data_IF_847039991848
#
_entry.id   IF_847039991848
#
_cell.length_a   1.000
_cell.length_b   1.000
_cell.length_c   1.000
_cell.angle_alpha   90.00
_cell.angle_beta   90.00
_cell.angle_gamma   90.00
#
_symmetry.space_group_name_H-M   'P 1'
#
loop_
_entity.id
_entity.type
_entity.pdbx_description
1 polymer ?
#
# COMPACT_ATOMS: atom_id res chain seq x y z
N UNK A 1 20.70 6.58 70.88
CA UNK A 1 21.41 6.28 69.98
C UNK A 1 20.20 6.02 69.10
N UNK A 2 20.15 5.76 67.69
CA UNK A 2 19.35 6.94 67.28
C UNK A 2 18.57 7.07 66.17
N UNK A 3 18.02 7.69 66.44
CA UNK A 3 16.60 7.83 65.17
C UNK A 3 16.07 7.39 64.09
N UNK A 4 14.42 6.78 64.20
CA UNK A 4 13.63 8.44 63.68
C UNK A 4 13.60 9.07 62.99
N UNK A 5 13.56 8.89 61.48
CA UNK A 5 12.87 9.61 60.49
C UNK A 5 11.54 9.70 59.82
N UNK A 6 10.60 10.40 60.93
CA UNK A 6 9.35 10.70 60.23
C UNK A 6 9.44 11.82 59.34
N UNK A 7 8.25 11.86 58.01
CA UNK A 7 7.64 12.73 58.06
C UNK A 7 8.10 13.87 56.72
N UNK A 8 6.94 13.85 55.74
CA UNK A 8 6.86 15.05 54.68
C UNK A 8 7.49 15.62 53.59
N UNK A 9 7.43 14.74 52.80
CA UNK A 9 6.71 16.08 51.87
C UNK A 9 5.07 16.42 50.71
N UNK A 10 4.23 16.85 51.06
CA UNK A 10 3.39 17.25 50.12
C UNK A 10 3.62 17.98 49.40
N UNK A 11 3.10 18.45 47.87
CA UNK A 11 3.49 19.13 47.00
C UNK A 11 4.09 19.06 45.66
N UNK A 12 3.58 18.55 44.79
CA UNK A 12 3.50 19.71 43.88
C UNK A 12 2.47 19.07 42.97
N UNK A 13 1.17 19.38 42.70
CA UNK A 13 0.38 19.40 41.89
C UNK A 13 0.40 20.70 41.13
N UNK A 14 0.92 20.90 40.07
CA UNK A 14 0.80 22.08 39.50
C UNK A 14 1.37 21.92 38.02
N UNK A 15 1.08 21.78 37.32
CA UNK A 15 1.14 22.47 35.79
C UNK A 15 2.02 21.73 35.05
N UNK A 16 1.24 20.54 34.49
CA UNK A 16 1.42 19.95 33.22
C UNK A 16 0.20 20.36 32.13
N UNK A 17 -0.35 21.60 31.86
CA UNK A 17 -1.72 22.30 31.15
C UNK A 17 -1.33 23.74 30.06
N UNK A 18 -0.23 23.11 29.44
CA UNK A 18 0.12 24.22 27.97
C UNK A 18 0.46 23.45 26.87
N UNK A 19 0.60 22.18 26.51
CA UNK A 19 1.03 21.45 25.43
C UNK A 19 -0.51 21.46 24.75
N UNK A 20 -1.51 21.50 24.50
CA UNK A 20 -2.87 21.64 23.77
C UNK A 20 -2.82 23.05 22.91
N UNK A 21 -1.73 23.73 22.51
CA UNK A 21 -1.98 24.83 21.33
C UNK A 21 -1.11 24.48 20.04
N UNK A 22 -2.45 23.95 19.03
CA UNK A 22 -2.76 24.30 17.58
C UNK A 22 -1.60 23.46 16.74
N UNK A 23 -2.32 22.18 16.35
CA UNK A 23 -2.25 21.62 14.77
C UNK A 23 -2.45 22.43 13.68
N UNK A 24 -3.36 23.27 13.43
CA UNK A 24 -3.79 24.04 12.91
C UNK A 24 -2.67 24.68 11.85
N UNK A 25 -1.46 24.82 12.42
CA UNK A 25 -0.20 26.10 11.75
C UNK A 25 0.68 24.87 10.73
N UNK A 26 0.91 23.42 10.86
CA UNK A 26 1.66 22.69 10.02
C UNK A 26 1.02 22.60 9.12
N UNK A 27 -0.01 22.26 9.05
CA UNK A 27 -1.42 21.76 8.01
C UNK A 27 -1.64 23.05 7.34
N UNK A 28 -1.44 24.29 7.34
CA UNK A 28 -1.27 25.69 6.80
C UNK A 28 -0.45 26.51 6.55
N UNK A 29 1.09 25.74 7.03
CA UNK A 29 2.59 26.03 6.07
C UNK A 29 2.63 24.90 5.25
N UNK A 30 2.18 23.91 5.25
CA UNK A 30 2.22 22.94 4.03
C UNK A 30 0.89 23.17 3.32
N UNK A 31 0.16 23.45 3.22
CA UNK A 31 -0.94 23.77 2.51
C UNK A 31 -1.22 25.85 1.39
N UNK A 32 0.36 26.42 2.10
CA UNK A 32 0.60 27.75 1.82
C UNK A 32 1.74 27.37 0.35
N UNK A 33 2.68 26.58 0.85
CA UNK A 33 3.65 26.72 -0.60
C UNK A 33 3.31 25.50 -1.77
N UNK A 34 2.28 24.56 -1.56
CA UNK A 34 1.43 24.02 -2.96
C UNK A 34 0.78 24.43 -3.35
N UNK A 35 0.56 25.51 -3.50
CA UNK A 35 -0.06 26.86 -4.88
C UNK A 35 0.50 26.61 -6.15
N UNK A 36 1.84 26.10 -5.70
CA UNK A 36 2.85 26.57 -6.91
C UNK A 36 3.40 25.20 -7.10
N UNK A 37 3.22 24.47 -7.17
CA UNK A 37 3.17 23.05 -8.17
C UNK A 37 2.45 22.96 -9.48
N UNK A 38 3.59 22.71 -10.16
CA UNK A 38 3.33 22.51 -11.65
C UNK A 38 1.45 22.15 -11.87
N UNK A 39 0.80 23.37 -12.54
CA UNK A 39 -0.30 23.63 -13.18
C UNK A 39 -0.54 22.72 -14.16
N UNK A 40 0.37 21.76 -14.76
CA UNK A 40 0.23 21.29 -16.42
C UNK A 40 -1.03 20.26 -15.55
N UNK A 41 -2.08 19.83 -16.05
CA UNK A 41 -3.15 18.53 -15.88
C UNK A 41 -2.06 17.19 -16.45
N UNK A 42 -1.92 16.14 -15.45
CA UNK A 42 -1.29 15.26 -15.30
C UNK A 42 -2.70 14.10 -16.55
N UNK A 43 -1.72 14.00 -17.68
CA UNK A 43 -2.32 13.15 -18.86
C UNK A 43 -1.47 11.93 -18.92
N UNK A 44 -2.65 10.91 -18.69
CA UNK A 44 -1.81 9.04 -18.85
C UNK A 44 -2.35 9.14 -20.37
N UNK A 45 -1.32 8.61 -21.12
CA UNK A 45 -2.08 7.82 -22.12
C UNK A 45 -1.33 6.83 -22.63
N UNK A 46 -1.76 5.80 -22.75
CA UNK A 46 -1.51 4.35 -23.31
C UNK A 46 -1.65 4.09 -24.65
N UNK A 47 -1.08 3.30 -24.88
CA UNK A 47 -0.94 2.33 -26.39
C UNK A 47 -2.87 1.93 -26.36
N UNK A 48 -3.29 1.82 -27.37
CA UNK A 48 -4.48 0.50 -27.41
C UNK A 48 -4.49 -0.50 -28.02
N UNK A 49 -3.37 -1.02 -27.34
CA UNK A 49 -3.25 -2.45 -27.01
C UNK A 49 -3.31 -3.28 -25.86
N UNK A 50 -3.57 -4.54 -25.51
CA UNK A 50 -3.26 -5.28 -24.48
C UNK A 50 -2.45 -6.11 -24.27
N UNK A 51 -1.48 -5.85 -25.16
CA UNK A 51 0.06 -6.85 -25.71
C UNK A 51 0.56 -6.67 -24.59
N UNK A 52 1.28 -5.39 -23.56
CA UNK A 52 1.85 -5.05 -22.75
C UNK A 52 0.89 -5.30 -21.60
N UNK A 53 -0.28 -5.12 -21.46
CA UNK A 53 -1.10 -5.40 -20.13
C UNK A 53 -0.39 -6.94 -19.67
N UNK A 54 -0.84 -7.80 -20.67
CA UNK A 54 -1.15 -9.54 -20.84
C UNK A 54 0.38 -9.66 -20.50
N UNK A 55 1.39 -8.98 -21.17
CA UNK A 55 2.85 -9.24 -21.27
C UNK A 55 3.48 -9.07 -19.48
N UNK A 56 3.15 -8.04 -19.02
CA UNK A 56 3.44 -7.46 -17.78
C UNK A 56 2.95 -8.15 -16.73
N UNK A 57 1.28 -8.90 -17.11
CA UNK A 57 0.85 -9.42 -15.94
C UNK A 57 1.46 -11.17 -16.05
N UNK A 58 1.84 -11.32 -17.10
CA UNK A 58 2.53 -12.84 -17.42
C UNK A 58 3.87 -12.76 -16.61
N UNK A 59 4.54 -11.66 -17.18
CA UNK A 59 6.36 -11.65 -16.33
C UNK A 59 5.67 -11.74 -14.70
N UNK A 60 4.74 -10.60 -13.98
CA UNK A 60 5.05 -10.69 -13.13
C UNK A 60 4.54 -12.41 -12.40
N UNK A 61 3.62 -13.03 -12.71
CA UNK A 61 3.07 -14.74 -12.55
C UNK A 61 4.75 -15.36 -12.82
N UNK A 62 5.44 -15.17 -13.87
CA UNK A 62 6.47 -15.73 -14.26
C UNK A 62 7.58 -15.72 -12.76
N UNK A 63 7.57 -14.15 -12.46
CA UNK A 63 8.89 -13.81 -11.34
C UNK A 63 8.46 -13.82 -10.06
N UNK A 64 6.91 -13.84 -9.58
CA UNK A 64 6.43 -14.49 -8.52
C UNK A 64 6.92 -15.87 -8.72
N UNK A 65 6.59 -17.02 -9.60
CA UNK A 65 6.63 -18.68 -9.62
C UNK A 65 8.26 -18.55 -9.27
N UNK A 66 9.01 -17.95 -10.13
CA UNK A 66 10.67 -18.75 -9.59
C UNK A 66 11.48 -17.61 -8.57
N UNK A 67 10.31 -16.66 -7.88
CA UNK A 67 10.90 -16.39 -6.15
C UNK A 67 10.40 -17.25 -5.65
N UNK A 68 9.41 -18.17 -5.82
CA UNK A 68 8.55 -19.35 -4.79
C UNK A 68 9.41 -20.29 -4.77
N UNK A 69 9.89 -20.76 -6.23
CA UNK A 69 10.77 -21.97 -6.09
C UNK A 69 12.36 -21.60 -5.67
N UNK A 70 12.79 -20.23 -5.94
CA UNK A 70 13.98 -19.57 -5.34
C UNK A 70 14.00 -19.95 -3.79
N UNK A 71 13.02 -19.14 -2.92
CA UNK A 71 12.75 -19.87 -1.66
C UNK A 71 12.24 -20.76 -1.29
N UNK A 72 12.19 -21.75 -1.90
CA UNK A 72 11.77 -23.32 -1.43
C UNK A 72 13.09 -24.09 -1.39
N UNK A 73 13.93 -23.87 -2.84
CA UNK A 73 15.28 -24.40 -2.61
C UNK A 73 16.35 -23.65 -1.92
N UNK A 74 15.84 -22.62 -1.71
CA UNK A 74 17.16 -22.44 -0.43
C UNK A 74 16.37 -22.24 0.93
N UNK A 75 15.51 -21.70 2.03
CA UNK A 75 14.77 -22.04 2.74
C UNK A 75 14.35 -23.91 2.77
N UNK A 76 13.27 -24.61 2.00
CA UNK A 76 12.85 -25.77 2.17
C UNK A 76 11.37 -25.41 1.73
N UNK A 77 10.34 -26.79 1.83
CA UNK A 77 9.24 -26.65 1.23
C UNK A 77 8.32 -26.02 2.03
N UNK A 78 8.65 -25.59 3.74
CA UNK A 78 7.84 -25.42 4.98
C UNK A 78 7.65 -23.96 4.75
N UNK A 79 6.95 -23.40 4.26
CA UNK A 79 7.08 -21.43 4.48
C UNK A 79 6.89 -20.86 6.24
N UNK A 80 6.00 -21.59 6.61
CA UNK A 80 5.82 -21.50 8.30
C UNK A 80 6.93 -21.53 9.05
N UNK A 81 7.30 -21.92 8.41
CA UNK A 81 9.35 -21.87 9.44
C UNK A 81 10.27 -20.87 8.64
N UNK A 82 9.73 -20.42 7.80
CA UNK A 82 11.13 -19.42 7.27
C UNK A 82 10.97 -18.09 7.93
N UNK A 83 12.35 -17.64 8.36
CA UNK A 83 12.91 -16.61 9.14
C UNK A 83 12.20 -15.39 8.38
N UNK A 84 11.27 -14.51 8.62
CA UNK A 84 10.48 -13.39 7.78
C UNK A 84 11.48 -12.84 7.14
N UNK A 85 12.76 -12.21 7.91
CA UNK A 85 14.01 -11.32 7.52
C UNK A 85 14.04 -11.96 6.29
N UNK A 86 14.90 -13.20 5.98
CA UNK A 86 15.80 -14.14 5.48
C UNK A 86 14.58 -14.28 3.64
N UNK A 87 13.55 -14.23 4.06
CA UNK A 87 12.30 -14.09 3.09
C UNK A 87 12.07 -12.96 2.37
N UNK A 88 12.27 -12.09 3.15
CA UNK A 88 12.02 -10.70 2.83
C UNK A 88 13.55 -9.92 2.21
N UNK A 89 14.67 -10.94 2.70
CA UNK A 89 16.37 -10.54 1.97
C UNK A 89 16.18 -11.33 0.22
N UNK A 90 15.96 -12.73 0.34
CA UNK A 90 15.33 -13.52 -0.74
C UNK A 90 14.41 -12.68 -1.57
N UNK A 91 13.35 -12.42 -1.57
CA UNK A 91 12.50 -11.25 -2.54
C UNK A 91 12.95 -10.27 -2.91
N UNK A 92 14.12 -9.48 -2.55
CA UNK A 92 14.36 -8.37 -2.80
C UNK A 92 14.60 -8.20 -4.49
N UNK A 93 15.81 -9.26 -4.86
CA UNK A 93 16.26 -9.61 -6.68
C UNK A 93 14.68 -9.63 -7.10
N UNK A 94 13.94 -10.62 -6.95
CA UNK A 94 13.01 -10.83 -7.75
C UNK A 94 11.64 -9.57 -7.52
N UNK A 95 11.74 -8.40 -6.61
CA UNK A 95 11.15 -7.17 -6.43
C UNK A 95 11.68 -5.76 -7.17
N UNK A 96 13.41 -5.94 -7.26
CA UNK A 96 13.46 -5.05 -7.81
C UNK A 96 13.56 -5.43 -9.87
N UNK A 97 13.21 -6.85 -9.65
CA UNK A 97 12.83 -7.18 -11.56
C UNK A 97 11.61 -6.39 -12.21
N UNK A 98 10.98 -6.77 -10.89
CA UNK A 98 9.51 -5.86 -11.23
C UNK A 98 9.17 -4.84 -11.18
N UNK A 99 9.92 -3.57 -10.23
CA UNK A 99 10.04 -2.47 -10.79
C UNK A 99 10.73 -1.88 -11.82
N UNK A 100 11.91 -2.52 -11.77
CA UNK A 100 12.64 -2.48 -13.13
C UNK A 100 12.02 -3.13 -14.86
N UNK A 101 11.01 -3.80 -14.94
CA UNK A 101 10.04 -4.48 -15.65
C UNK A 101 8.91 -3.77 -15.83
N UNK A 102 8.24 -3.37 -14.87
CA UNK A 102 7.20 -2.82 -14.61
C UNK A 102 7.60 -0.69 -15.41
N UNK A 103 8.97 -0.57 -14.99
CA UNK A 103 9.03 0.88 -15.13
C UNK A 103 9.63 0.85 -16.72
N UNK A 104 9.93 0.02 -17.13
CA UNK A 104 10.45 -0.48 -18.39
C UNK A 104 9.06 -0.10 -19.78
N UNK A 105 7.81 -1.09 -19.27
CA UNK A 105 6.37 -0.63 -19.81
C UNK A 105 6.14 0.50 -20.05
N UNK A 106 6.57 1.14 -18.18
CA UNK A 106 5.17 2.55 -18.17
C UNK A 106 6.42 3.70 -19.24
N UNK A 107 8.03 3.31 -19.46
CA UNK A 107 8.34 4.10 -20.56
C UNK A 107 7.77 3.45 -22.36
N UNK A 108 7.81 2.51 -22.17
CA UNK A 108 7.55 1.99 -23.59
C UNK A 108 6.13 2.63 -23.85
N UNK A 109 4.65 2.68 -23.11
CA UNK A 109 3.86 3.66 -23.15
C UNK A 109 3.74 4.91 -23.34
N UNK A 110 5.33 5.35 -22.85
CA UNK A 110 5.15 7.34 -22.66
C UNK A 110 4.77 7.48 -21.73
N UNK A 111 4.54 6.82 -20.51
CA UNK A 111 4.25 7.22 -19.13
C UNK A 111 5.42 7.25 -18.48
N UNK A 112 5.47 8.28 -17.26
CA UNK A 112 6.51 8.48 -16.28
C UNK A 112 6.05 8.10 -14.71
N UNK A 113 6.88 7.31 -14.02
CA UNK A 113 6.56 7.31 -13.01
C UNK A 113 5.96 8.02 -11.94
N UNK A 114 6.45 9.51 -12.42
CA UNK A 114 5.55 10.55 -11.57
C UNK A 114 4.41 10.97 -12.07
N UNK A 115 3.88 10.25 -13.15
CA UNK A 115 2.37 10.82 -13.58
C UNK A 115 1.50 10.08 -12.87
N UNK A 116 1.72 8.84 -12.47
CA UNK A 116 1.22 8.12 -11.86
C UNK A 116 1.36 7.74 -10.34
N UNK A 117 2.02 8.86 -9.99
CA UNK A 117 1.92 8.92 -8.70
C UNK A 117 3.10 8.87 -7.87
N UNK A 118 4.16 8.38 -8.42
CA UNK A 118 5.44 8.06 -7.48
C UNK A 118 6.44 9.30 -7.78
N UNK A 119 6.28 10.56 -7.26
CA UNK A 119 6.76 11.60 -7.23
C UNK A 119 7.26 12.30 -5.56
N UNK A 120 8.01 12.72 -5.84
CA UNK A 120 8.92 13.29 -4.23
C UNK A 120 7.85 14.34 -3.54
N UNK A 121 6.56 14.86 -4.87
CA UNK A 121 5.59 15.91 -4.02
C UNK A 121 4.36 14.93 -3.53
N UNK A 122 4.37 13.92 -3.86
CA UNK A 122 3.19 12.65 -3.36
C UNK A 122 3.61 12.00 -2.15
N UNK A 123 5.31 11.76 -2.14
CA UNK A 123 5.64 10.89 -1.20
C UNK A 123 5.26 11.66 0.42
N UNK A 124 5.80 12.87 0.92
CA UNK A 124 5.28 13.76 2.01
C UNK A 124 4.30 13.43 2.28
N UNK A 125 2.90 13.65 1.44
CA UNK A 125 1.53 13.20 1.86
C UNK A 125 1.33 12.00 2.55
N UNK A 126 1.92 10.86 1.46
CA UNK A 126 1.46 9.84 1.76
C UNK A 126 1.60 9.06 3.06
N UNK A 127 3.25 9.42 3.59
CA UNK A 127 3.91 9.33 4.80
C UNK A 127 3.14 9.93 5.97
N UNK A 128 2.10 10.83 5.93
CA UNK A 128 1.46 11.55 7.01
C UNK A 128 0.18 11.18 6.69
N UNK A 129 -0.40 11.07 5.79
CA UNK A 129 -1.70 9.89 5.72
C UNK A 129 -1.12 8.43 6.55
N UNK A 130 -0.43 7.54 5.52
CA UNK A 130 0.16 6.54 6.44
C UNK A 130 0.06 6.61 8.09
N UNK A 131 0.67 7.68 8.75
CA UNK A 131 1.28 7.40 9.93
C UNK A 131 -0.17 8.03 10.72
N UNK A 132 -1.30 8.89 10.43
CA UNK A 132 -2.38 8.92 10.52
C UNK A 132 -3.70 8.02 10.65
N UNK A 133 -2.75 7.05 9.81
CA UNK A 133 -3.72 5.38 9.66
C UNK A 133 -3.36 4.17 10.85
N UNK A 134 -1.59 3.90 10.74
CA UNK A 134 -1.23 3.44 11.77
C UNK A 134 -1.40 3.80 13.24
N UNK A 135 -1.45 5.05 13.35
CA UNK A 135 -1.66 5.27 14.80
C UNK A 135 -2.72 5.49 15.11
N UNK A 136 -4.12 5.93 13.90
CA UNK A 136 -5.70 5.31 14.53
C UNK A 136 -5.87 3.71 14.76
N UNK A 137 -5.44 2.90 14.13
CA UNK A 137 -5.55 1.70 14.48
C UNK A 137 -4.94 1.24 15.18
N UNK A 138 -4.06 1.81 15.46
CA UNK A 138 -3.35 1.39 17.04
C UNK A 138 -3.90 1.55 17.99
N UNK A 139 -4.43 3.19 18.23
CA UNK A 139 -5.14 3.74 19.11
C UNK A 139 -6.25 2.99 19.58
N UNK A 140 -7.49 2.41 18.12
CA UNK A 140 -8.22 1.48 18.45
C UNK A 140 -7.65 0.30 18.51
N UNK A 141 -6.90 -0.49 18.32
CA UNK A 141 -6.57 -1.86 18.97
C UNK A 141 -6.71 -1.91 20.16
N UNK A 142 -5.44 -1.11 20.77
CA UNK A 142 -4.97 -1.08 22.12
C UNK A 142 -6.20 -0.76 22.97
N UNK A 143 -7.02 0.58 22.79
CA UNK A 143 -8.48 0.65 23.75
C UNK A 143 -9.30 -0.15 23.59
N UNK A 144 -9.30 -0.92 22.58
CA UNK A 144 -9.93 -2.62 22.23
C UNK A 144 -9.91 -3.21 23.34
N UNK A 145 -8.69 -3.84 23.33
CA UNK A 145 -8.04 -4.49 24.66
C UNK A 145 -7.51 -4.16 25.66
N UNK A 146 -7.83 -2.61 26.36
CA UNK A 146 -7.77 -2.58 27.28
C UNK A 146 -9.24 -2.72 28.32
N UNK A 147 -10.21 -1.93 27.05
CA UNK A 147 -11.91 -2.25 27.38
C UNK A 147 -12.36 -3.48 27.60
N UNK A 148 -11.89 -4.71 27.15
CA UNK A 148 -11.99 -5.97 27.33
C UNK A 148 -10.97 -6.93 28.27
N UNK A 149 -10.57 -5.82 29.26
CA UNK A 149 -9.27 -6.71 29.59
C UNK A 149 -8.04 -7.78 29.43
N UNK A 150 -7.93 -7.63 28.05
CA UNK A 150 -6.99 -8.60 27.10
C UNK A 150 -5.78 -7.86 27.30
N UNK A 151 -5.06 -6.96 28.31
CA UNK A 151 -3.89 -6.59 27.81
C UNK A 151 -3.22 -7.12 27.84
N UNK A 152 -2.84 -8.72 28.01
CA UNK A 152 -1.91 -10.07 28.11
C UNK A 152 -1.18 -9.84 26.60
N UNK A 153 -2.57 -8.92 25.31
CA UNK A 153 -2.04 -9.11 24.36
C UNK A 153 -1.27 -7.98 23.77
N UNK A 154 -0.84 -6.90 24.63
CA UNK A 154 0.14 -5.87 24.04
C UNK A 154 1.65 -6.49 23.74
N UNK A 155 2.10 -5.63 23.19
CA UNK A 155 3.36 -5.78 22.52
C UNK A 155 3.49 -6.41 21.12
N UNK A 156 4.55 -6.53 20.31
CA UNK A 156 4.66 -6.84 18.99
C UNK A 156 4.60 -8.37 18.98
N UNK A 157 4.02 -8.59 18.12
CA UNK A 157 3.43 -9.99 17.90
C UNK A 157 4.55 -10.74 16.81
N UNK A 158 5.84 -9.82 16.87
CA UNK A 158 6.85 -11.10 16.18
C UNK A 158 7.63 -11.61 16.93
N UNK A 159 8.35 -12.94 16.91
CA UNK A 159 9.55 -13.16 17.18
C UNK A 159 10.67 -12.64 16.43
N UNK A 160 10.90 -11.73 16.66
CA UNK A 160 12.27 -11.15 15.83
C UNK A 160 12.52 -9.97 17.18
N UNK A 161 14.17 -10.35 16.91
CA UNK A 161 14.50 -8.99 17.75
C UNK A 161 14.07 -7.65 17.66
N UNK A 162 14.06 -6.77 18.88
CA UNK A 162 13.48 -5.89 18.72
C UNK A 162 13.95 -4.60 17.63
N UNK A 163 15.33 -4.50 17.53
CA UNK A 163 16.34 -3.87 16.44
C UNK A 163 16.18 -4.33 15.09
N UNK A 164 15.21 -5.75 14.79
CA UNK A 164 14.73 -5.77 13.09
C UNK A 164 13.40 -5.02 13.15
N UNK A 165 12.66 -4.86 14.11
CA UNK A 165 11.18 -4.25 13.68
C UNK A 165 11.30 -2.85 13.05
N UNK A 166 12.27 -1.93 13.05
CA UNK A 166 11.95 -1.10 12.31
C UNK A 166 12.56 -1.26 11.03
N UNK A 167 13.50 -2.05 10.46
CA UNK A 167 13.77 -2.65 9.17
C UNK A 167 12.53 -3.67 8.50
N UNK A 168 11.99 -4.39 9.56
CA UNK A 168 11.05 -5.40 8.75
C UNK A 168 9.87 -4.67 8.14
N UNK A 169 9.71 -3.49 9.00
CA UNK A 169 8.53 -2.79 8.76
C UNK A 169 9.02 -1.66 7.14
N UNK A 170 9.88 -1.22 7.40
CA UNK A 170 10.82 -0.15 6.14
C UNK A 170 10.78 -0.80 5.18
N UNK A 171 11.25 -2.82 4.99
CA UNK A 171 11.23 -3.47 4.14
C UNK A 171 9.61 -3.61 3.52
N UNK A 172 8.84 -4.22 4.51
CA UNK A 172 7.62 -4.58 4.09
C UNK A 172 6.92 -3.56 3.71
N UNK A 173 6.97 -1.94 3.69
CA UNK A 173 6.30 -1.05 3.39
C UNK A 173 6.93 -0.54 1.59
N UNK A 174 8.11 -0.68 1.88
CA UNK A 174 8.87 -0.15 0.81
C UNK A 174 9.44 -0.81 -0.68
N UNK A 175 10.17 -2.22 -0.09
CA UNK A 175 10.67 -2.66 -1.09
C UNK A 175 10.41 -4.56 -1.20
N UNK A 176 9.60 -4.80 -0.36
CA UNK A 176 9.55 -6.75 -0.32
C UNK A 176 8.22 -6.87 -0.69
N UNK A 177 7.26 -5.93 -0.22
CA UNK A 177 5.63 -6.64 -1.11
C UNK A 177 5.05 -5.21 -1.82
N UNK A 178 5.01 -4.38 -0.81
CA UNK A 178 3.41 -3.27 -0.53
C UNK A 178 3.94 -2.47 -2.20
N UNK A 179 5.09 -1.17 -2.14
CA UNK A 179 5.28 -0.57 -3.03
C UNK A 179 5.57 -1.33 -4.31
N UNK A 180 6.10 -1.93 -4.13
CA UNK A 180 6.49 -2.65 -5.45
C UNK A 180 5.35 -3.35 -6.33
N UNK A 181 4.43 -4.08 -5.58
CA UNK A 181 3.40 -4.82 -6.47
C UNK A 181 2.02 -3.58 -6.61
N UNK A 182 2.16 -2.25 -5.86
CA UNK A 182 1.04 -1.12 -5.87
C UNK A 182 1.73 -0.35 -7.33
N UNK A 183 3.05 -0.22 -7.54
CA UNK A 183 3.74 -0.03 -8.51
C UNK A 183 3.28 -0.60 -10.00
N UNK A 184 3.03 -1.77 -10.01
CA UNK A 184 2.75 -2.80 -11.11
C UNK A 184 1.28 -2.48 -11.28
N UNK A 185 0.74 -2.90 -10.02
CA UNK A 185 -0.44 -2.49 -10.70
C UNK A 185 -1.82 -1.97 -10.04
N UNK A 186 -1.25 -0.76 -9.95
CA UNK A 186 -2.12 0.47 -9.35
C UNK A 186 -1.05 1.59 -10.58
N UNK A 187 0.06 1.88 -10.34
CA UNK A 187 0.76 2.43 -11.31
C UNK A 187 0.66 2.10 -12.75
N UNK A 188 0.38 0.92 -13.18
CA UNK A 188 0.23 0.31 -14.75
C UNK A 188 -1.26 -0.24 -14.78
N UNK A 189 -1.26 -1.14 -14.53
CA UNK A 189 -2.86 -2.38 -14.52
C UNK A 189 -3.88 -1.30 -14.46
N UNK A 190 -3.87 -1.11 -13.52
CA UNK A 190 -5.51 -0.06 -12.96
C UNK A 190 -5.73 0.90 -14.13
N UNK A 191 -4.62 1.80 -14.63
CA UNK A 191 -4.51 2.35 -15.53
C UNK A 191 -4.40 2.57 -17.03
N UNK A 192 -4.19 1.11 -17.55
CA UNK A 192 -3.97 0.52 -18.50
C UNK A 192 -5.95 -0.10 -18.49
N UNK A 193 -6.22 -0.26 -17.54
CA UNK A 193 -7.68 -1.38 -17.74
C UNK A 193 -8.50 0.11 -18.04
N UNK A 194 -8.43 1.19 -17.27
CA UNK A 194 -9.22 2.47 -17.23
C UNK A 194 -8.92 3.10 -18.86
N UNK A 195 -7.44 3.38 -18.92
CA UNK A 195 -7.79 3.77 -20.33
C UNK A 195 -8.52 2.90 -21.79
N UNK A 196 -8.31 1.74 -21.65
CA UNK A 196 -8.79 0.40 -22.75
C UNK A 196 -10.20 0.52 -23.03
N UNK A 197 -10.95 1.78 -21.42
CA UNK A 197 -12.32 1.44 -21.67
C UNK A 197 -12.82 3.01 -22.16
N UNK A 198 -12.82 3.14 -23.67
CA UNK A 198 -13.61 4.51 -24.18
C UNK A 198 -15.01 4.69 -23.86
N UNK A 199 -15.06 5.05 -23.12
CA UNK A 199 -16.19 5.52 -21.90
C UNK A 199 -16.19 6.87 -21.73
N UNK A 200 -17.01 7.68 -22.19
CA UNK A 200 -17.13 9.06 -21.54
C UNK A 200 -17.64 9.41 -20.37
N UNK A 201 -17.85 8.34 -19.82
CA UNK A 201 -18.41 8.44 -17.85
C UNK A 201 -17.50 8.18 -17.69
N UNK A 202 -16.40 8.97 -16.67
CA UNK A 202 -15.47 8.97 -15.66
C UNK A 202 -15.62 7.66 -14.72
N UNK A 203 -16.82 7.80 -14.27
CA UNK A 203 -17.17 6.63 -13.08
C UNK A 203 -16.52 5.19 -13.53
N UNK A 204 -17.28 5.09 -14.77
CA UNK A 204 -17.61 3.44 -15.08
C UNK A 204 -16.01 3.06 -15.97
N UNK A 205 -15.26 4.10 -16.42
CA UNK A 205 -13.75 4.11 -16.99
C UNK A 205 -12.97 3.51 -15.19
N UNK A 206 -13.86 4.10 -14.66
CA UNK A 206 -12.40 4.05 -13.02
C UNK A 206 -12.82 2.84 -12.52
N UNK A 207 -14.44 2.19 -12.33
CA UNK A 207 -14.73 0.79 -11.87
C UNK A 207 -14.67 -0.24 -13.01
N UNK A 208 -14.33 0.18 -13.92
CA UNK A 208 -13.60 -1.06 -14.81
C UNK A 208 -12.00 -1.49 -14.34
N UNK A 209 -11.18 -0.21 -14.25
CA UNK A 209 -10.12 -0.11 -14.09
C UNK A 209 -9.90 -0.92 -12.71
N UNK A 210 -10.20 -0.55 -11.14
CA UNK A 210 -10.11 -1.10 -10.19
C UNK A 210 -10.73 -2.78 -9.83
N UNK A 211 -11.90 -3.01 -11.12
CA UNK A 211 -11.98 -4.18 -11.09
C UNK A 211 -10.93 -5.34 -12.00
N UNK A 212 -10.61 -4.74 -13.26
CA UNK A 212 -9.52 -5.07 -13.87
C UNK A 212 -8.79 -5.46 -13.40
N UNK A 213 -7.74 -4.13 -12.64
CA UNK A 213 -7.02 -4.49 -12.13
C UNK A 213 -6.84 -5.38 -10.78
N UNK A 214 -8.37 -5.22 -10.04
CA UNK A 214 -7.99 -6.38 -8.97
C UNK A 214 -8.46 -8.01 -9.17
N UNK A 215 -8.28 -8.13 -10.48
CA UNK A 215 -8.81 -9.96 -11.16
C UNK A 215 -7.36 -9.78 -11.37
N UNK A 216 -6.52 -8.93 -12.62
CA UNK A 216 -5.05 -9.57 -12.61
C UNK A 216 -4.58 -9.38 -11.66
N UNK A 217 -4.57 -8.78 -10.16
CA UNK A 217 -3.78 -9.02 -9.22
C UNK A 217 -4.01 -10.25 -8.51
N UNK A 218 -5.20 -10.67 -8.72
CA UNK A 218 -5.27 -12.38 -8.12
C UNK A 218 -4.81 -13.13 -8.66
N UNK A 219 -4.88 -12.93 -10.71
CA UNK A 219 -4.37 -14.25 -11.80
C UNK A 219 -2.84 -13.67 -11.13
N UNK A 220 -2.03 -12.57 -11.05
CA UNK A 220 -0.70 -13.16 -10.39
C UNK A 220 -0.34 -13.52 -9.32
N UNK A 221 -1.47 -13.77 -8.25
CA UNK A 221 -1.15 -14.39 -7.48
C UNK A 221 -1.10 -16.11 -7.58
N UNK A 222 -1.62 -16.55 -8.38
CA UNK A 222 -1.89 -17.91 -9.13
C UNK A 222 -0.45 -18.88 -8.53
N UNK A 223 0.48 -18.34 -8.62
CA UNK A 223 1.86 -19.34 -9.14
C UNK A 223 1.98 -19.38 -6.70
N UNK A 224 1.98 -18.29 -6.33
CA UNK A 224 2.05 -18.46 -4.90
C UNK A 224 1.42 -19.19 -4.36
N UNK A 225 -0.20 -19.24 -4.92
CA UNK A 225 -1.10 -20.49 -4.20
C UNK A 225 -0.89 -21.58 -4.32
N UNK A 226 -0.42 -21.87 -5.15
CA UNK A 226 -0.14 -23.29 -6.30
C UNK A 226 1.00 -23.83 -5.69
N UNK A 227 1.63 -23.33 -5.74
CA UNK A 227 3.55 -23.60 -5.45
C UNK A 227 3.99 -23.15 -4.02
N UNK A 228 3.67 -22.18 -3.34
CA UNK A 228 3.97 -22.06 -2.12
C UNK A 228 3.08 -22.64 -0.94
N UNK A 229 1.81 -22.32 -1.00
CA UNK A 229 0.51 -22.40 -0.51
C UNK A 229 -0.07 -23.96 -0.87
N UNK A 230 0.82 -24.82 -1.96
CA UNK A 230 -0.01 -26.10 -2.18
C UNK A 230 -1.13 -26.45 -2.42
N UNK A 231 -1.81 -25.49 -2.78
CA UNK A 231 -3.64 -25.49 -2.53
C UNK A 231 -3.81 -26.14 -4.36
N UNK A 232 -4.38 -26.87 -4.51
CA UNK A 232 -5.12 -27.61 -5.85
C UNK A 232 -5.23 -26.86 -6.94
N UNK A 233 -5.10 -27.16 -8.71
CA UNK A 233 -5.57 -26.17 -9.53
C UNK A 233 -6.85 -25.94 -9.32
N UNK A 234 -7.61 -26.53 -9.10
CA UNK A 234 -9.37 -26.54 -8.96
C UNK A 234 -10.07 -25.55 -8.25
N UNK A 235 -8.81 -24.82 -6.78
CA UNK A 235 -9.39 -23.54 -6.16
C UNK A 235 -8.75 -22.24 -7.01
N UNK A 236 -7.90 -22.60 -7.97
CA UNK A 236 -7.55 -21.16 -8.90
C UNK A 236 -8.84 -19.81 -8.63
N UNK A 237 -9.91 -20.32 -8.68
CA UNK A 237 -10.79 -19.42 -8.86
C UNK A 237 -11.31 -18.97 -6.95
N UNK A 238 -10.41 -19.23 -6.20
CA UNK A 238 -10.65 -19.28 -4.95
C UNK A 238 -9.31 -18.30 -4.16
N UNK A 239 -8.60 -18.69 -4.93
CA UNK A 239 -6.92 -17.99 -5.03
C UNK A 239 -7.36 -16.62 -5.47
N UNK A 240 -8.21 -16.12 -6.66
CA UNK A 240 -8.59 -15.19 -7.22
C UNK A 240 -9.58 -13.93 -6.71
N UNK A 241 -9.94 -14.80 -5.94
CA UNK A 241 -11.60 -14.23 -5.27
C UNK A 241 -10.79 -13.84 -3.80
N UNK A 242 -10.11 -14.63 -3.37
CA UNK A 242 -9.17 -14.22 -2.05
C UNK A 242 -8.52 -12.89 -2.05
N UNK A 243 -7.55 -12.95 -3.24
CA UNK A 243 -7.03 -11.50 -4.09
C UNK A 243 -7.90 -10.54 -4.44
N UNK A 244 -9.34 -10.48 -4.26
CA UNK A 244 -9.98 -9.62 -5.08
C UNK A 244 -10.30 -8.41 -4.04
N UNK A 245 -10.90 -9.01 -2.86
CA UNK A 245 -10.82 -7.69 -2.02
C UNK A 245 -10.00 -6.97 -1.52
N UNK A 246 -8.58 -7.30 -1.33
CA UNK A 246 -7.31 -6.74 -0.98
C UNK A 246 -6.83 -5.69 -2.31
N UNK A 247 -7.12 -6.13 -3.53
CA UNK A 247 -7.22 -5.68 -4.69
C UNK A 247 -7.87 -4.40 -5.35
N UNK A 248 -9.53 -4.82 -4.63
CA UNK A 248 -10.42 -3.24 -5.12
C UNK A 248 -10.17 -2.54 -3.30
N UNK A 249 -9.39 -2.85 -2.36
CA UNK A 249 -9.06 -1.94 -1.20
C UNK A 249 -8.45 -0.75 -1.89
N UNK A 250 -6.79 -1.34 -2.27
CA UNK A 250 -6.30 -0.71 -3.36
C UNK A 250 -6.51 0.08 -3.94
N UNK A 251 -6.84 -0.78 -4.86
CA UNK A 251 -7.09 0.02 -6.07
C UNK A 251 -8.24 1.52 -6.04
N UNK A 252 -8.98 1.30 -5.36
CA UNK A 252 -9.97 2.38 -4.30
C UNK A 252 -9.19 3.17 -4.04
N UNK A 253 -8.51 2.82 -2.91
CA UNK A 253 -7.65 3.94 -2.59
C UNK A 253 -6.69 4.85 -3.42
N UNK A 254 -6.15 4.42 -4.65
CA UNK A 254 -4.88 4.45 -5.53
C UNK A 254 -6.12 5.71 -6.31
N UNK A 255 -7.61 4.99 -6.66
CA UNK A 255 -8.18 5.87 -7.40
C UNK A 255 -8.00 7.37 -7.20
N UNK A 256 -8.86 7.00 -5.03
CA UNK A 256 -8.83 8.42 -4.60
C UNK A 256 -7.81 9.54 -4.14
N UNK A 257 -6.54 8.56 -4.26
CA UNK A 257 -5.18 9.72 -3.79
C UNK A 257 -4.67 9.75 -4.91
N UNK A 258 -4.50 9.11 -6.35
CA UNK A 258 -3.87 8.97 -7.11
C UNK A 258 -1.94 9.53 -6.51
N UNK A 259 -2.35 8.31 -6.03
CA UNK A 259 -0.74 8.43 -5.25
C UNK A 259 -0.04 7.02 -4.67
N UNK A 260 0.50 6.59 -5.28
CA UNK A 260 1.26 4.78 -5.34
C UNK A 260 1.88 4.67 -4.06
N UNK A 261 2.24 6.17 -3.56
CA UNK A 261 2.98 5.59 -2.52
C UNK A 261 2.27 5.41 -1.40
N UNK A 262 1.10 6.27 -0.95
CA UNK A 262 -0.06 5.91 -0.10
C UNK A 262 -0.48 4.48 -0.13
N UNK A 263 -0.94 3.96 -1.73
CA UNK A 263 -1.27 3.11 -1.74
C UNK A 263 -0.15 1.47 -1.03
N UNK A 264 0.74 1.90 -1.79
CA UNK A 264 1.74 1.04 -1.17
C UNK A 264 2.00 0.83 0.12
N UNK A 265 2.39 1.81 1.01
CA UNK A 265 2.08 1.98 2.38
C UNK A 265 1.13 1.60 3.01
N UNK A 266 0.11 1.55 2.86
CA UNK A 266 -1.39 0.79 3.12
C UNK A 266 -1.49 -0.93 3.07
N UNK A 267 -1.44 -1.31 1.79
CA UNK A 267 -0.38 -2.53 1.26
C UNK A 267 0.28 -2.92 2.26
N UNK A 268 1.90 -2.75 2.06
CA UNK A 268 2.50 -3.22 3.24
C UNK A 268 2.33 -3.31 4.72
N UNK A 269 1.82 -2.41 5.21
CA UNK A 269 1.06 -2.43 6.28
C UNK A 269 0.02 -3.69 6.33
N UNK A 270 -0.86 -3.78 5.85
CA UNK A 270 -1.52 -5.07 5.72
C UNK A 270 -0.98 -6.09 5.66
N UNK A 271 0.46 -6.18 5.22
CA UNK A 271 1.11 -7.45 4.93
C UNK A 271 1.98 -7.55 6.45
N UNK A 272 1.97 -6.39 6.68
CA UNK A 272 3.33 -6.52 8.26
C UNK A 272 3.06 -6.59 8.95
N UNK A 273 1.21 -6.11 9.37
CA UNK A 273 0.25 -5.68 10.76
C UNK A 273 1.46 -5.25 12.00
N UNK A 274 2.38 -4.32 11.13
CA UNK A 274 3.36 -3.63 12.79
C UNK A 274 2.84 -3.04 13.70
N UNK A 275 2.33 -3.27 14.73
CA UNK A 275 1.28 -2.60 15.71
C UNK A 275 1.54 -3.45 16.78
N UNK A 276 1.45 -2.26 17.77
CA UNK A 276 1.72 -2.59 19.48
C UNK A 276 0.79 -3.56 20.15
N UNK A 277 0.24 -4.55 19.60
CA UNK A 277 -0.65 -5.70 20.30
C UNK A 277 -0.45 -6.92 18.96
N UNK A 278 -0.84 -8.42 19.68
CA UNK A 278 -1.31 -9.18 18.72
C UNK A 278 -2.61 -9.08 17.47
N UNK A 279 -2.33 -8.72 16.53
CA UNK A 279 -3.43 -8.28 15.93
C UNK A 279 -4.87 -9.24 15.75
N UNK A 280 -4.05 -11.07 15.76
CA UNK A 280 -5.35 -11.66 16.17
C UNK A 280 -6.00 -11.61 17.23
N UNK A 281 -5.81 -11.12 18.24
CA UNK A 281 -5.96 -10.42 19.94
C UNK A 281 -7.74 -9.81 19.40
N UNK A 282 -7.72 -9.06 18.34
CA UNK A 282 -9.01 -7.53 17.91
C UNK A 282 -9.37 -8.42 16.72
N UNK A 283 -10.72 -8.66 17.15
CA UNK A 283 -11.54 -8.87 16.13
C UNK A 283 -11.84 -8.02 15.10
N UNK A 284 -12.14 -8.44 13.93
CA UNK A 284 -11.79 -7.51 12.51
C UNK A 284 -11.10 -6.46 12.34
N UNK A 285 -9.82 -6.48 13.11
CA UNK A 285 -8.75 -5.42 12.41
C UNK A 285 -8.48 -5.29 11.28
N UNK A 286 -8.47 -6.43 10.66
CA UNK A 286 -8.24 -6.03 9.30
C UNK A 286 -9.39 -5.83 8.45
N UNK A 287 -10.77 -5.70 8.37
CA UNK A 287 -11.40 -4.83 8.18
C UNK A 287 -11.60 -3.47 8.39
N UNK A 288 -11.64 -3.56 9.77
CA UNK A 288 -11.05 -1.86 10.67
C UNK A 288 -9.97 -0.82 9.22
N UNK A 289 -8.67 -1.83 9.39
CA UNK A 289 -8.12 -0.78 8.57
C UNK A 289 -7.95 -1.02 7.43
N UNK A 290 -8.68 -1.19 6.82
CA UNK A 290 -8.84 -1.45 5.56
C UNK A 290 -9.66 -0.48 5.26
N UNK A 291 -10.99 -0.36 5.50
CA UNK A 291 -11.89 0.57 5.82
C UNK A 291 -11.45 2.56 6.66
N UNK A 292 -10.08 2.41 7.48
CA UNK A 292 -10.01 3.79 7.63
C UNK A 292 -8.65 4.16 6.87
N UNK A 293 -8.57 3.47 6.08
CA UNK A 293 -7.50 3.67 4.78
C UNK A 293 -8.57 4.20 4.13
N UNK A 294 -9.39 3.74 3.48
CA UNK A 294 -10.35 4.31 2.24
C UNK A 294 -10.68 5.32 2.94
N UNK A 295 -11.15 6.11 4.11
CA UNK A 295 -11.75 6.86 5.00
C UNK A 295 -10.42 8.23 5.01
N UNK A 296 -9.49 7.44 5.38
CA UNK A 296 -8.20 8.59 5.09
C UNK A 296 -7.95 9.25 4.05
N UNK A 297 -8.18 7.95 2.64
CA UNK A 297 -8.24 8.20 1.55
C UNK A 297 -9.12 9.50 0.80
N UNK A 298 -10.30 9.08 1.33
CA UNK A 298 -11.21 10.14 1.35
C UNK A 298 -11.18 11.59 1.82
N UNK A 299 -10.66 11.58 2.54
CA UNK A 299 -9.45 12.66 3.48
C UNK A 299 -8.79 13.36 2.99
N UNK A 300 -8.02 12.48 2.71
CA UNK A 300 -6.97 13.31 1.18
C UNK A 300 -7.13 13.78 0.29
N UNK A 301 -8.16 13.19 -0.94
CA UNK A 301 -8.99 13.48 -1.73
C UNK A 301 -9.64 15.14 -1.65
N UNK A 302 -10.46 15.00 -0.35
CA UNK A 302 -11.11 16.23 0.16
C UNK A 302 -10.14 17.07 -0.27
N UNK A 303 -9.37 17.07 0.35
CA UNK A 303 -7.86 18.39 0.91
C UNK A 303 -7.23 18.60 -0.14
N UNK A 304 -7.48 17.52 -1.46
CA UNK A 304 -6.86 17.95 -2.72
C UNK A 304 -7.77 18.13 -3.99
N UNK A 305 -8.62 18.81 -3.52
CA UNK A 305 -9.96 18.71 -4.13
C UNK A 305 -9.34 19.79 -5.51
N UNK A 306 -8.63 20.84 -5.05
CA UNK A 306 -8.55 21.80 -6.40
C UNK A 306 -7.51 21.66 -7.29
N UNK A 307 -6.52 19.92 -6.89
CA UNK A 307 -6.17 19.67 -7.71
C UNK A 307 -6.67 18.86 -8.87
N UNK A 308 -6.07 19.12 -9.98
CA UNK A 308 -6.77 19.12 -11.65
C UNK A 308 -7.07 17.70 -11.40
N UNK A 309 -7.79 16.96 -12.16
CA UNK A 309 -8.09 15.74 -11.98
C UNK A 309 -7.14 14.52 -13.04
N UNK A 310 -6.53 13.49 -13.19
CA UNK A 310 -5.71 12.86 -14.21
C UNK A 310 -6.27 12.19 -15.08
N UNK A 311 -6.41 12.70 -16.13
CA UNK A 311 -7.19 12.29 -17.13
C UNK A 311 -5.76 10.94 -17.69
N UNK A 312 -6.96 9.89 -17.75
CA UNK A 312 -6.24 8.83 -18.58
C UNK A 312 -6.97 8.06 -19.75
N UNK A 313 -6.21 8.47 -21.43
CA UNK A 313 -6.82 7.73 -22.17
C UNK A 313 -6.05 7.30 -23.30
N UNK A 314 -6.00 6.93 -24.03
CA UNK A 314 -5.52 5.72 -25.17
C UNK A 314 -5.19 7.33 -26.01
N UNK A 315 -3.72 6.45 -27.18
CA UNK A 315 -3.01 7.37 -28.13
C UNK A 315 -3.64 7.10 -28.93
N UNK A 316 -4.45 8.60 -29.75
CA UNK A 316 -5.01 8.05 -30.47
C UNK A 316 -3.92 8.31 -31.83
N UNK A 317 -4.17 7.09 -32.80
CA UNK A 317 -3.37 6.99 -34.23
C UNK A 317 -3.49 8.32 -34.53
N UNK A 318 -2.31 8.80 -35.20
CA UNK A 318 -2.45 10.05 -35.95
C UNK A 318 -3.33 9.45 -37.29
N UNK A 319 -4.39 10.19 -37.68
CA UNK A 319 -4.93 9.44 -38.67
C UNK A 319 -3.81 9.47 -39.94
N UNK A 320 -4.19 8.88 -40.83
CA UNK A 320 -3.46 8.34 -42.00
C UNK A 320 -4.01 9.95 -43.22
N UNK A 321 -2.86 10.94 -42.97
CA UNK A 321 -3.54 11.50 -44.38
C UNK A 321 -3.93 10.41 -45.14
N UNK A 322 -5.03 10.43 -45.94
CA UNK A 322 -5.12 10.12 -47.07
C UNK A 322 -4.94 11.13 -48.34
N UNK A 323 -3.46 10.97 -48.64
CA UNK A 323 -2.89 11.33 -49.84
C UNK A 323 -3.84 10.36 -50.92
#
# INVERSE_FOLDING_TARGET
>A
MGSEVTSRSSLMITEVNSFLIYPRNILLLYCRDHRRMSTSPRHLRFIPSLVPLVALVSFVSIVAAASVTAHTAVLGPESSEYPKHLSAILSFPFMLILILGTWGVLRYEGVSASAVGLSRSTFLPAVVAFGVLWGWVSIVGVGYLVVTGATAQLGFAFDMPWYWVPIWFLLTLTVSNGLTEEFVFRGYVQNKCTALVSSRSHGLSATVGILGGAVLFGVAHIPIGLLLEGVPPTAIPLIILGNLIPGITYGVIYYLTQNVWYAGFVHGFGNATVVPFDPSAVPSFVPVAAVSGILIALGYRHMRRDARPVTIDIQRQPSKSTE
#
